data_IF_399944262749
#
_entry.id   IF_399944262749
#
_cell.length_a   1.000
_cell.length_b   1.000
_cell.length_c   1.000
_cell.angle_alpha   90.00
_cell.angle_beta   90.00
_cell.angle_gamma   90.00
#
_symmetry.space_group_name_H-M   'P 1'
#
loop_
_entity.id
_entity.type
_entity.pdbx_description
1 polymer ?
#
# COMPACT_ATOMS: atom_id res chain seq x y z
N UNK A 1 18.40 36.41 37.09
CA UNK A 1 19.12 35.98 36.28
C UNK A 1 18.38 35.30 34.88
N UNK A 2 18.67 35.60 34.18
CA UNK A 2 18.26 35.05 32.67
C UNK A 2 18.78 34.01 32.28
N UNK A 3 17.83 33.02 32.49
CA UNK A 3 18.22 31.82 31.88
C UNK A 3 18.01 31.17 30.34
N UNK A 4 19.05 31.61 29.43
CA UNK A 4 18.83 31.56 27.79
C UNK A 4 18.96 30.04 27.64
N UNK A 5 17.61 29.81 27.23
CA UNK A 5 17.22 28.29 26.58
C UNK A 5 18.06 28.36 25.64
N UNK A 6 19.20 27.69 25.41
CA UNK A 6 19.72 27.60 24.07
C UNK A 6 19.01 26.25 23.34
N UNK A 7 18.14 26.46 22.26
CA UNK A 7 17.68 25.40 21.20
C UNK A 7 18.33 24.73 20.57
N UNK A 8 18.98 23.54 21.20
CA UNK A 8 19.87 22.65 20.13
C UNK A 8 19.08 22.49 18.70
N UNK A 9 19.47 22.90 17.86
CA UNK A 9 19.33 22.94 16.47
C UNK A 9 19.45 21.15 16.45
N UNK A 10 17.95 20.91 16.35
CA UNK A 10 17.61 19.62 15.55
C UNK A 10 18.23 18.99 14.58
N UNK A 11 19.49 18.49 14.32
CA UNK A 11 19.52 18.29 13.05
C UNK A 11 18.86 16.97 12.36
N UNK A 12 18.12 16.90 11.44
CA UNK A 12 17.80 16.24 10.79
C UNK A 12 17.99 15.33 9.71
N UNK A 13 18.28 14.13 10.23
CA UNK A 13 19.52 13.20 9.84
C UNK A 13 18.07 12.00 8.81
N UNK A 14 18.61 12.42 7.73
CA UNK A 14 17.64 11.20 6.43
C UNK A 14 17.86 9.97 6.44
N UNK A 15 16.99 9.46 6.75
CA UNK A 15 17.08 7.89 6.82
C UNK A 15 17.78 7.56 4.91
N UNK A 16 18.40 6.49 5.16
CA UNK A 16 18.92 5.61 3.56
C UNK A 16 18.31 5.28 2.82
N UNK A 17 17.57 5.16 1.69
CA UNK A 17 17.03 4.10 0.99
C UNK A 17 17.36 3.03 0.76
N UNK A 18 18.18 2.01 1.32
CA UNK A 18 17.95 0.90 1.74
C UNK A 18 17.26 0.83 3.14
N UNK A 19 17.52 1.39 4.22
CA UNK A 19 16.84 1.56 5.54
C UNK A 19 15.54 1.38 5.13
N UNK A 20 15.11 2.65 4.31
CA UNK A 20 13.33 2.62 4.08
C UNK A 20 13.39 1.56 3.25
N UNK A 21 13.74 0.76 2.24
CA UNK A 21 13.29 -0.27 1.27
C UNK A 21 13.17 -1.43 2.50
N UNK A 22 14.15 -1.94 2.74
CA UNK A 22 14.23 -2.90 4.26
C UNK A 22 13.10 -3.30 5.47
N UNK A 23 12.91 -1.65 5.84
CA UNK A 23 11.90 -1.44 6.76
C UNK A 23 10.22 -1.89 6.14
N UNK A 24 10.09 -1.61 5.07
CA UNK A 24 9.14 -1.71 4.14
C UNK A 24 8.98 -3.07 3.81
N UNK A 25 10.11 -3.51 3.67
CA UNK A 25 9.77 -5.39 3.27
C UNK A 25 9.59 -5.86 4.34
N UNK A 26 9.54 -5.57 5.59
CA UNK A 26 9.53 -6.26 6.99
C UNK A 26 8.50 -5.83 7.64
N UNK A 27 8.08 -4.94 7.19
CA UNK A 27 6.04 -4.62 7.84
C UNK A 27 5.29 -5.04 6.72
N UNK A 28 5.32 -4.85 5.62
CA UNK A 28 4.41 -4.85 4.59
C UNK A 28 4.66 -6.60 3.71
N UNK A 29 5.85 -7.30 3.37
CA UNK A 29 5.57 -8.11 3.44
C UNK A 29 6.06 -9.79 4.43
N UNK A 30 6.80 -9.26 5.12
CA UNK A 30 6.80 -10.43 6.25
C UNK A 30 6.02 -10.16 7.40
N UNK A 31 5.28 -8.88 7.27
CA UNK A 31 4.12 -8.30 8.42
C UNK A 31 4.66 -8.20 9.68
N UNK A 32 5.92 -7.89 10.06
CA UNK A 32 6.29 -7.32 11.09
C UNK A 32 5.99 -5.90 11.40
N UNK A 33 5.36 -6.27 12.96
CA UNK A 33 5.10 -4.91 13.69
C UNK A 33 5.43 -3.82 13.44
N UNK A 34 5.64 -2.44 13.39
CA UNK A 34 6.24 -1.09 12.67
C UNK A 34 7.49 -1.37 13.98
N UNK A 35 6.93 -0.87 15.02
CA UNK A 35 7.82 -1.30 16.13
C UNK A 35 8.81 -2.32 16.56
N UNK A 36 8.51 -3.38 16.26
CA UNK A 36 9.65 -4.29 16.16
C UNK A 36 10.72 -4.13 15.30
N UNK A 37 10.43 -4.02 13.80
CA UNK A 37 10.88 -4.01 12.60
C UNK A 37 11.86 -2.36 12.68
N UNK A 38 11.53 -1.45 13.72
CA UNK A 38 12.44 0.06 13.50
C UNK A 38 13.09 -0.80 14.79
N UNK A 39 12.94 -1.53 15.73
CA UNK A 39 14.04 -1.92 16.79
C UNK A 39 14.97 -2.94 15.92
N UNK A 40 14.57 -3.83 15.15
CA UNK A 40 15.69 -4.63 13.98
C UNK A 40 16.63 -3.70 13.13
N UNK A 41 16.20 -2.46 12.90
CA UNK A 41 17.17 -1.48 11.70
C UNK A 41 17.64 -0.93 12.88
N UNK A 42 17.81 -0.19 13.83
CA UNK A 42 18.06 0.55 14.60
C UNK A 42 17.77 1.75 14.49
N UNK A 43 16.49 2.02 14.35
CA UNK A 43 15.57 3.39 14.01
C UNK A 43 14.46 3.83 14.59
N UNK A 44 14.71 4.95 14.73
CA UNK A 44 13.52 5.61 16.01
C UNK A 44 12.32 5.32 15.39
N UNK A 45 11.57 4.51 16.42
CA UNK A 45 10.01 3.96 15.89
C UNK A 45 8.91 5.57 15.34
N UNK A 46 9.10 6.29 15.75
CA UNK A 46 9.05 7.74 15.26
C UNK A 46 9.08 8.08 13.51
N UNK A 47 10.59 7.77 13.01
CA UNK A 47 11.05 7.41 11.69
C UNK A 47 10.38 6.53 10.85
N UNK A 48 10.25 5.08 11.65
CA UNK A 48 9.94 4.26 11.09
C UNK A 48 8.25 4.37 10.79
N UNK A 49 7.88 4.91 11.60
CA UNK A 49 5.94 5.37 11.45
C UNK A 49 5.84 6.33 9.87
N UNK A 50 6.66 7.44 10.40
CA UNK A 50 6.55 8.33 8.87
C UNK A 50 6.87 7.95 7.83
N UNK A 51 7.92 6.75 7.71
CA UNK A 51 8.48 6.13 6.57
C UNK A 51 7.42 5.14 5.56
N UNK A 52 6.75 4.37 6.60
CA UNK A 52 5.72 3.44 6.01
C UNK A 52 4.29 4.25 5.91
N UNK A 53 4.06 5.01 6.50
CA UNK A 53 3.01 5.76 6.05
C UNK A 53 2.91 6.19 4.97
N UNK A 54 4.29 6.97 4.38
CA UNK A 54 4.67 7.91 2.92
C UNK A 54 4.64 6.56 2.25
N UNK A 55 5.21 5.28 1.91
CA UNK A 55 5.19 4.59 1.33
C UNK A 55 3.41 4.01 1.24
N UNK A 56 3.22 3.61 1.76
CA UNK A 56 1.68 3.35 1.83
C UNK A 56 0.62 4.05 1.01
N UNK A 57 0.87 5.85 1.15
CA UNK A 57 0.17 6.81 0.65
C UNK A 57 1.28 6.78 -1.11
N UNK A 58 1.97 6.49 -0.77
CA UNK A 58 2.60 6.64 -2.86
C UNK A 58 2.39 5.52 -3.57
N UNK A 59 1.78 3.83 -2.80
CA UNK A 59 1.64 2.28 -3.21
C UNK A 59 -0.18 2.68 -4.00
N UNK A 60 -0.69 3.97 -3.22
CA UNK A 60 -2.12 4.09 -3.35
C UNK A 60 -1.73 5.04 -4.58
N UNK A 61 -1.46 6.10 -4.41
CA UNK A 61 -1.20 7.19 -5.15
C UNK A 61 -1.22 6.79 -7.23
N UNK A 62 0.10 5.35 -6.88
CA UNK A 62 0.65 5.41 -8.19
C UNK A 62 -0.09 4.52 -8.54
N UNK A 63 -1.56 3.64 -8.08
CA UNK A 63 -2.05 2.71 -8.27
C UNK A 63 -3.27 3.56 -8.95
N UNK A 64 -3.65 4.70 -8.54
CA UNK A 64 -4.62 5.30 -9.22
C UNK A 64 -4.16 6.20 -10.82
N UNK A 65 -3.38 6.49 -11.35
CA UNK A 65 -3.01 6.79 -12.16
C UNK A 65 -3.11 5.84 -13.60
N UNK A 66 -3.94 4.25 -12.96
CA UNK A 66 -4.89 3.89 -14.10
C UNK A 66 -5.52 4.80 -15.31
N UNK A 67 -5.27 5.45 -16.09
CA UNK A 67 -6.49 6.25 -17.41
C UNK A 67 -6.69 5.03 -18.07
N UNK A 68 -8.12 4.37 -18.07
CA UNK A 68 -8.24 3.40 -18.93
C UNK A 68 -8.44 3.77 -20.36
N UNK A 69 -7.42 3.52 -20.75
CA UNK A 69 -7.61 3.18 -22.70
C UNK A 69 -9.22 3.18 -23.19
N UNK A 70 -10.12 3.43 -22.35
CA UNK A 70 -11.80 3.53 -22.95
C UNK A 70 -12.64 3.59 -21.65
N UNK A 71 -13.80 4.94 -22.11
CA UNK A 71 -14.48 5.40 -21.19
C UNK A 71 -15.16 3.85 -20.74
N UNK A 72 -15.28 3.99 -19.43
CA UNK A 72 -16.54 2.87 -18.44
C UNK A 72 -18.06 3.06 -19.57
N UNK A 73 -18.21 1.92 -20.03
CA UNK A 73 -19.64 1.63 -20.62
C UNK A 73 -20.75 1.04 -20.31
N UNK A 74 -21.55 1.22 -19.85
CA UNK A 74 -22.64 0.10 -18.95
C UNK A 74 -22.61 -1.50 -20.58
N UNK A 75 -22.54 -2.36 -20.28
CA UNK A 75 -22.81 -3.12 -20.87
C UNK A 75 -24.36 -3.65 -20.09
N UNK A 76 -25.07 -4.42 -20.91
CA UNK A 76 -26.02 -5.22 -21.16
C UNK A 76 -25.25 -6.99 -20.89
N UNK A 77 -25.86 -7.41 -19.97
CA UNK A 77 -24.93 -8.81 -19.37
C UNK A 77 -25.65 -9.57 -20.18
N UNK A 78 -25.28 -10.26 -21.57
CA UNK A 78 -25.68 -11.19 -22.41
C UNK A 78 -25.36 -12.62 -22.00
N UNK A 79 -23.88 -12.35 -21.10
CA UNK A 79 -23.31 -13.89 -20.77
C UNK A 79 -22.42 -13.81 -20.27
N UNK A 80 -21.95 -15.35 -19.81
CA UNK A 80 -21.37 -15.01 -18.23
C UNK A 80 -19.96 -14.34 -18.51
N UNK A 81 -19.80 -13.44 -17.45
CA UNK A 81 -19.30 -12.59 -17.55
C UNK A 81 -17.78 -13.34 -16.23
N UNK A 82 -16.64 -13.21 -16.59
CA UNK A 82 -15.51 -13.44 -15.96
C UNK A 82 -14.55 -12.80 -15.52
N UNK A 83 -14.62 -12.36 -14.22
CA UNK A 83 -13.74 -11.26 -13.36
C UNK A 83 -12.61 -11.57 -13.24
N UNK A 84 -11.47 -11.41 -13.15
CA UNK A 84 -10.05 -11.68 -12.54
C UNK A 84 -9.99 -10.91 -11.03
N UNK A 85 -10.24 -11.18 -10.09
CA UNK A 85 -10.01 -10.69 -8.23
C UNK A 85 -8.87 -10.99 -8.43
N UNK A 86 -7.86 -9.78 -8.43
CA UNK A 86 -6.52 -10.06 -8.09
C UNK A 86 -6.13 -9.00 -6.83
N UNK A 87 -5.20 -10.15 -5.78
CA UNK A 87 -5.15 -9.24 -4.50
C UNK A 87 -3.78 -9.15 -4.45
N UNK A 88 -3.55 -8.02 -4.26
CA UNK A 88 -1.70 -7.18 -4.06
C UNK A 88 -1.70 -6.78 -2.53
N UNK A 89 -0.39 -6.87 -2.06
CA UNK A 89 0.66 -7.22 -0.69
C UNK A 89 1.36 -5.82 -1.63
N UNK A 90 1.03 -4.53 -0.59
CA UNK A 90 2.69 -3.42 -1.05
C UNK A 90 2.71 -2.75 -2.42
N UNK A 91 1.80 -3.46 -3.25
CA UNK A 91 1.64 -3.44 -4.67
C UNK A 91 2.26 -3.86 -5.81
N UNK A 92 2.46 -5.15 -5.38
CA UNK A 92 2.98 -6.73 -5.67
C UNK A 92 1.91 -7.67 -5.95
N UNK A 93 1.97 -8.24 -6.72
CA UNK A 93 0.82 -9.81 -7.26
C UNK A 93 0.97 -10.44 -6.00
N UNK A 94 0.53 -11.20 -5.15
CA UNK A 94 0.17 -11.85 -4.32
C UNK A 94 -0.60 -13.52 -4.50
N UNK A 95 -2.22 -13.15 -4.80
CA UNK A 95 -2.85 -13.55 -5.65
C UNK A 95 -3.81 -13.30 -6.60
N UNK A 96 -4.21 -14.43 -7.30
CA UNK A 96 -5.93 -13.80 -8.19
C UNK A 96 -6.32 -14.75 -8.35
N UNK A 97 -7.74 -15.15 -8.68
CA UNK A 97 -9.04 -15.75 -8.67
C UNK A 97 -9.80 -15.55 -10.09
N UNK A 98 -10.05 -16.14 -10.36
CA UNK A 98 -11.25 -15.79 -11.44
C UNK A 98 -12.55 -16.64 -11.03
N UNK A 99 -13.51 -15.97 -10.88
CA UNK A 99 -15.00 -15.93 -11.02
C UNK A 99 -15.94 -15.96 -12.25
N UNK A 100 -16.19 -16.66 -12.12
CA UNK A 100 -17.26 -16.55 -13.73
C UNK A 100 -18.71 -16.68 -12.51
N UNK A 101 -19.76 -16.11 -13.36
CA UNK A 101 -20.85 -16.06 -13.37
C UNK A 101 -21.58 -16.46 -14.16
N UNK A 102 -22.04 -17.80 -14.22
CA UNK A 102 -23.32 -18.56 -15.16
C UNK A 102 -24.55 -17.78 -14.73
N UNK A 103 -25.01 -17.24 -16.02
CA UNK A 103 -25.83 -17.18 -16.34
C UNK A 103 -27.72 -17.25 -15.39
N UNK A 104 -28.26 -16.85 -14.28
CA UNK A 104 -29.49 -17.50 -13.39
C UNK A 104 -30.52 -16.52 -14.78
N UNK A 105 -31.03 -17.95 -15.29
CA UNK A 105 -31.81 -18.15 -16.12
C UNK A 105 -33.02 -17.54 -15.24
N UNK A 106 -33.62 -16.23 -15.27
CA UNK A 106 -35.72 -16.00 -14.26
C UNK A 106 -36.38 -16.99 -15.83
N UNK A 107 -37.11 -17.68 -14.46
CA UNK A 107 -38.32 -18.37 -15.46
C UNK A 107 -39.59 -17.51 -15.32
N UNK A 108 -39.70 -17.26 -16.75
CA UNK A 108 -41.01 -16.58 -17.38
C UNK A 108 -41.92 -17.05 -16.63
N UNK A 109 -42.90 -16.74 -15.88
CA UNK A 109 -44.26 -17.18 -15.76
C UNK A 109 -45.07 -16.49 -16.48
#
# INVERSE_FOLDING_TARGET
MDQTYKRSKRTYIKSSLQTRKLLAELVLIQGLKIKNAAKKLQIKYATAKSIILYYRQNVIKKQQNYKPTKQCSYASIKSAITYTIVSKLAGQHVNSRCIHFLNVTESKK
#
